data_IF_876880446577
#
_entry.id   IF_876880446577
#
_cell.length_a   1.000
_cell.length_b   1.000
_cell.length_c   1.000
_cell.angle_alpha   90.00
_cell.angle_beta   90.00
_cell.angle_gamma   90.00
#
_symmetry.space_group_name_H-M   'P 1'
#
loop_
_entity.id
_entity.type
_entity.pdbx_description
1 polymer ?
#
# COMPACT_ATOMS: atom_id res chain seq x y z
N UNK A 1 3.89 -2.87 11.01
CA UNK A 1 4.66 -2.47 10.66
C UNK A 1 5.10 -2.82 9.44
N UNK A 2 5.51 -2.45 8.44
CA UNK A 2 5.88 -3.04 7.15
C UNK A 2 7.26 -3.74 7.44
N UNK A 3 7.36 -4.76 6.31
CA UNK A 3 8.50 -5.80 6.62
C UNK A 3 8.79 -5.64 5.11
N UNK A 4 8.46 -6.41 4.07
CA UNK A 4 8.46 -6.35 2.55
C UNK A 4 8.20 -5.23 1.77
N UNK A 5 9.06 -4.28 0.75
CA UNK A 5 8.61 -3.67 -0.34
C UNK A 5 9.26 -4.43 -1.50
N UNK A 6 8.31 -4.63 -2.99
CA UNK A 6 8.81 -5.17 -3.67
C UNK A 6 8.79 -3.90 -4.86
N UNK A 7 7.87 -2.99 -4.76
CA UNK A 7 8.07 -2.03 -5.59
C UNK A 7 9.37 -1.31 -5.26
N UNK A 8 9.97 -0.89 -6.14
CA UNK A 8 11.57 0.16 -6.02
C UNK A 8 11.47 1.37 -5.70
N UNK A 9 10.61 1.69 -6.16
CA UNK A 9 9.83 3.47 -6.28
C UNK A 9 9.35 3.47 -4.73
N UNK A 10 8.53 2.34 -4.30
CA UNK A 10 7.88 2.50 -2.59
C UNK A 10 9.28 2.26 -2.05
N UNK A 11 9.86 1.22 -2.15
CA UNK A 11 11.16 0.92 -1.00
C UNK A 11 11.75 2.52 -1.11
N UNK A 12 12.36 2.99 -2.21
CA UNK A 12 13.09 4.35 -2.41
C UNK A 12 12.51 5.12 -1.46
N UNK A 13 11.28 5.42 -1.76
CA UNK A 13 10.37 6.38 -1.02
C UNK A 13 10.71 6.34 0.41
N UNK A 14 10.39 4.92 1.03
CA UNK A 14 9.96 4.55 2.04
C UNK A 14 11.77 4.86 3.28
N UNK A 15 12.45 4.65 2.41
CA UNK A 15 13.82 4.47 3.36
C UNK A 15 14.75 5.23 3.15
N UNK A 16 14.35 6.76 1.99
CA UNK A 16 15.39 7.71 1.60
C UNK A 16 14.79 8.69 1.16
N UNK A 17 13.14 8.58 1.66
CA UNK A 17 12.21 9.67 1.01
C UNK A 17 12.53 9.82 -0.66
N UNK A 18 13.27 9.08 -1.38
CA UNK A 18 13.40 9.58 -2.72
C UNK A 18 12.07 9.48 -3.68
N UNK A 19 11.29 10.40 -3.95
CA UNK A 19 10.26 10.47 -5.03
C UNK A 19 10.47 10.57 -6.59
N UNK A 20 11.48 10.09 -6.78
CA UNK A 20 12.02 9.99 -8.63
C UNK A 20 11.52 8.96 -9.40
N UNK A 21 10.58 7.98 -8.63
CA UNK A 21 10.32 6.66 -9.19
C UNK A 21 8.76 6.06 -8.85
N UNK A 22 8.51 7.69 -8.43
CA UNK A 22 6.55 7.87 -8.17
C UNK A 22 6.66 9.02 -9.03
N UNK A 23 5.33 8.48 -9.43
CA UNK A 23 4.13 10.17 -10.06
C UNK A 23 4.38 10.75 -9.03
N UNK A 24 4.24 12.21 -9.48
CA UNK A 24 4.56 12.95 -8.20
C UNK A 24 3.21 14.05 -8.03
N UNK A 25 2.27 13.45 -8.48
CA UNK A 25 0.46 13.61 -8.16
C UNK A 25 0.84 12.65 -7.15
N UNK A 26 1.05 11.76 -6.93
CA UNK A 26 0.80 10.77 -6.23
C UNK A 26 1.55 10.23 -4.80
N UNK A 27 2.37 11.05 -4.94
CA UNK A 27 3.17 10.76 -3.19
C UNK A 27 2.90 11.40 -2.25
N UNK A 28 1.91 12.37 -1.82
CA UNK A 28 1.50 12.72 -0.90
C UNK A 28 0.53 11.50 -0.55
N UNK A 29 -0.25 11.29 -0.99
CA UNK A 29 -1.43 10.14 -0.96
C UNK A 29 -0.39 8.70 -0.68
N UNK A 30 0.29 8.23 -1.46
CA UNK A 30 1.13 7.22 -0.98
C UNK A 30 1.96 7.31 0.09
N UNK A 31 2.38 8.23 0.89
CA UNK A 31 3.00 8.63 2.18
C UNK A 31 1.98 8.33 3.24
N UNK A 32 0.59 9.12 2.75
CA UNK A 32 -0.50 8.64 4.10
C UNK A 32 -0.86 7.01 3.89
N UNK A 33 -0.72 6.33 2.51
CA UNK A 33 -0.88 4.72 3.18
C UNK A 33 -0.04 4.14 3.63
N UNK A 34 1.67 4.38 3.43
CA UNK A 34 2.37 3.59 3.74
C UNK A 34 2.16 3.89 5.40
N UNK A 35 2.04 5.42 5.65
CA UNK A 35 2.34 5.44 7.31
C UNK A 35 0.49 4.73 7.33
N UNK A 36 -0.16 4.98 7.11
CA UNK A 36 -1.59 3.58 7.69
C UNK A 36 -0.81 2.28 7.74
N UNK A 37 -0.40 1.56 6.79
CA UNK A 37 -0.03 0.45 6.68
C UNK A 37 0.78 0.23 7.66
N UNK A 38 2.53 1.18 8.06
CA UNK A 38 3.06 0.79 8.68
C UNK A 38 2.40 0.63 10.47
N UNK A 39 1.39 1.17 10.46
CA UNK A 39 0.42 0.97 11.66
C UNK A 39 -0.74 0.61 12.35
N UNK A 40 -0.73 -0.73 11.03
CA UNK A 40 -1.73 -1.30 11.31
C UNK A 40 -1.67 -2.19 12.27
N UNK A 41 -2.70 -2.74 13.25
CA UNK A 41 -2.62 -4.02 14.23
C UNK A 41 -3.43 -4.96 13.29
N UNK A 42 -4.76 -4.52 12.83
CA UNK A 42 -5.76 -6.10 12.42
C UNK A 42 -5.98 -5.47 10.83
N UNK A 43 -6.62 -6.62 10.32
CA UNK A 43 -6.99 -6.27 8.83
C UNK A 43 -8.33 -7.39 8.95
N UNK A 44 -9.65 -7.02 8.78
CA UNK A 44 -9.71 -5.72 7.79
C UNK A 44 -10.19 -4.85 9.08
N UNK A 45 -9.91 -4.64 10.57
CA UNK A 45 -10.61 -3.90 11.16
C UNK A 45 -9.89 -2.61 11.05
N UNK A 46 -8.59 -2.48 11.03
CA UNK A 46 -8.56 -1.10 11.29
C UNK A 46 -8.59 -0.09 9.93
N UNK A 47 -8.47 -0.67 8.61
CA UNK A 47 -9.19 -0.51 7.55
C UNK A 47 -10.18 0.30 7.13
N UNK A 48 -11.25 -0.09 7.95
CA UNK A 48 -12.78 0.10 7.90
C UNK A 48 -12.91 1.47 8.01
N UNK A 49 -12.18 2.39 8.88
CA UNK A 49 -12.47 3.88 9.21
C UNK A 49 -11.82 4.63 7.93
N UNK A 50 -10.92 3.91 6.79
CA UNK A 50 -10.21 4.69 5.57
C UNK A 50 -11.28 4.25 4.58
N UNK A 51 -12.67 4.17 4.54
CA UNK A 51 -13.34 4.14 3.31
C UNK A 51 -13.42 5.09 2.02
N UNK A 52 -12.16 6.08 2.03
CA UNK A 52 -12.34 6.82 0.88
C UNK A 52 -10.97 5.96 0.16
N UNK A 53 -9.96 5.05 0.57
CA UNK A 53 -9.19 4.24 0.30
C UNK A 53 -9.90 2.84 -0.50
N UNK A 54 -11.18 2.61 -0.11
CA UNK A 54 -11.67 1.78 -0.75
C UNK A 54 -11.18 0.33 -0.58
N UNK A 55 -10.32 -0.18 0.54
CA UNK A 55 -10.04 -1.10 1.31
C UNK A 55 -10.99 -2.23 0.64
N UNK A 56 -10.09 -3.13 0.06
CA UNK A 56 -10.71 -4.37 0.00
C UNK A 56 -9.78 -5.54 -0.55
N UNK A 57 -9.90 -6.92 -0.20
CA UNK A 57 -9.07 -8.11 -0.08
C UNK A 57 -9.32 -8.22 -1.88
N UNK A 58 -7.57 -8.66 -2.62
CA UNK A 58 -7.56 -8.87 -3.26
C UNK A 58 -7.79 -10.72 -3.89
N UNK A 59 -8.60 -10.93 -5.23
CA UNK A 59 -8.68 -12.82 -5.53
C UNK A 59 -7.83 -12.95 -6.78
N UNK A 60 -8.30 -14.22 -7.33
CA UNK A 60 -7.44 -14.88 -8.23
C UNK A 60 -5.91 -15.00 -7.72
N UNK A 61 -4.42 -14.59 -9.09
CA UNK A 61 -3.01 -14.42 -8.44
C UNK A 61 -2.90 -13.68 -7.12
N UNK A 62 -3.76 -13.04 -6.54
CA UNK A 62 -2.95 -11.74 -5.55
C UNK A 62 -4.03 -11.85 -4.34
N UNK A 63 -4.82 -13.44 -4.32
CA UNK A 63 -5.51 -13.86 -3.05
C UNK A 63 -4.30 -13.61 -2.02
N UNK A 64 -5.00 -12.88 -0.98
CA UNK A 64 -4.35 -13.04 0.25
C UNK A 64 -3.67 -11.49 0.42
N UNK A 65 -4.01 -10.98 -0.91
CA UNK A 65 -3.30 -9.49 -1.04
C UNK A 65 -4.43 -8.29 -0.40
N UNK A 66 -4.20 -7.09 0.36
CA UNK A 66 -5.23 -5.98 0.23
C UNK A 66 -4.85 -5.19 -0.48
N UNK A 67 -6.07 -4.45 -1.11
CA UNK A 67 -5.21 -3.23 -1.64
C UNK A 67 -6.26 -1.80 -1.34
N UNK A 68 -5.28 -0.89 -1.49
CA UNK A 68 -6.07 0.50 -1.10
C UNK A 68 -5.12 1.36 -2.13
N UNK A 69 -6.65 2.27 -2.83
CA UNK A 69 -6.34 3.36 -3.60
C UNK A 69 -5.92 4.38 -3.55
N UNK A 70 -5.04 4.89 -4.41
CA UNK A 70 -4.24 5.82 -4.59
C UNK A 70 -4.96 7.35 -5.49
N UNK A 71 -5.35 6.36 -7.07
CA UNK A 71 -5.79 7.32 -8.06
C UNK A 71 -6.28 6.47 -9.32
N UNK A 72 -7.28 7.13 -9.73
CA UNK A 72 -8.10 6.13 -10.78
C UNK A 72 -7.56 4.91 -10.83
N UNK A 73 -6.64 4.12 -11.34
CA UNK A 73 -6.28 2.68 -11.25
C UNK A 73 -5.22 2.34 -10.89
N UNK A 74 -4.37 3.74 -9.98
CA UNK A 74 -3.37 3.24 -9.46
C UNK A 74 -3.58 2.86 -8.32
N UNK A 75 -2.91 1.97 -7.14
CA UNK A 75 -3.21 1.16 -5.74
C UNK A 75 -2.20 0.88 -5.31
N UNK A 76 -1.91 0.60 -3.80
CA UNK A 76 -1.08 0.15 -3.22
C UNK A 76 -1.65 -1.40 -2.80
N UNK A 77 -0.86 -2.40 -3.04
CA UNK A 77 -1.29 -3.89 -2.61
C UNK A 77 -0.13 -4.05 -1.52
N UNK A 78 -0.83 -5.14 -0.41
CA UNK A 78 0.07 -5.95 0.41
C UNK A 78 -0.52 -6.78 1.15
N UNK A 79 0.59 -7.96 1.34
CA UNK A 79 0.03 -8.78 2.19
C UNK A 79 -0.11 -8.86 3.90
N UNK A 80 -0.71 -9.39 4.96
CA UNK A 80 -1.51 -9.09 5.76
C UNK A 80 -1.30 -10.02 7.13
N UNK A 81 0.34 -10.33 7.77
CA UNK A 81 -0.35 -11.09 8.88
C UNK A 81 0.81 -11.22 10.22
N UNK A 82 -0.38 -11.22 11.58
CA UNK A 82 0.40 -11.48 12.71
C UNK A 82 0.75 -9.80 12.75
N UNK A 83 0.27 -8.51 12.48
CA UNK A 83 0.89 -7.16 12.84
C UNK A 83 2.00 -6.69 11.72
N UNK A 84 1.99 -7.23 10.83
CA UNK A 84 3.30 -6.78 9.63
C UNK A 84 2.25 -7.36 8.35
N UNK A 85 2.97 -5.99 7.62
CA UNK A 85 2.59 -5.95 6.32
C UNK A 85 3.92 -6.65 5.29
N UNK A 86 3.65 -7.21 4.35
CA UNK A 86 4.57 -7.82 3.07
C UNK A 86 4.75 -7.29 2.18
N UNK A 87 5.45 -7.07 1.14
CA UNK A 87 5.37 -7.59 -0.45
C UNK A 87 4.76 -6.15 -0.73
N UNK A 88 4.93 -5.27 -0.19
CA UNK A 88 4.07 -3.89 -0.62
C UNK A 88 4.53 -3.74 -1.86
N UNK A 89 3.70 -3.50 -3.00
CA UNK A 89 3.60 -3.53 -3.97
C UNK A 89 2.90 -1.71 -4.54
N UNK A 90 3.29 -1.11 -6.05
CA UNK A 90 2.66 -0.35 -6.77
C UNK A 90 1.81 -0.24 -7.78
N UNK A 91 0.86 -0.75 -7.83
CA UNK A 91 0.27 -1.17 -9.52
C UNK A 91 -0.62 -0.15 -10.03
N UNK A 92 -0.02 0.00 -11.40
CA UNK A 92 -1.21 0.84 -12.23
C UNK A 92 -1.64 -0.13 -13.42
N UNK A 93 -2.80 0.25 -13.42
CA UNK A 93 -3.63 -1.14 -14.49
C UNK A 93 -3.92 -0.81 -15.99
N UNK A 94 -2.77 0.46 -16.30
CA UNK A 94 -2.96 0.92 -17.51
C UNK A 94 -1.88 0.46 -18.35
#
# INVERSE_FOLDING_TARGET
MIKSINHKGLKLFWTKGDTSKLQSEHVHRINKVLNIIQYLEKVPQDLEVFKNLRPHPLKGNLQGFWSLDISGNCRVIFRFEDGNAYDLDYLDTH
#
